data_IF_701781627581
#
_entry.id   IF_701781627581
#
_cell.length_a   1.000
_cell.length_b   1.000
_cell.length_c   1.000
_cell.angle_alpha   90.00
_cell.angle_beta   90.00
_cell.angle_gamma   90.00
#
_symmetry.space_group_name_H-M   'P 1'
#
loop_
_entity.id
_entity.type
_entity.pdbx_description
1 polymer ?
#
# COMPACT_ATOMS: atom_id res chain seq x y z
N UNK A 1 -3.22 36.74 52.91
CA UNK A 1 -2.61 37.81 53.03
C UNK A 1 -0.88 38.14 53.31
N UNK A 2 -0.32 38.18 52.28
CA UNK A 2 1.30 38.42 51.65
C UNK A 2 1.86 38.42 53.10
N UNK A 3 3.21 37.98 53.62
CA UNK A 3 4.86 38.49 53.61
C UNK A 3 6.00 37.21 53.30
N UNK A 4 6.81 37.71 52.33
CA UNK A 4 7.57 37.04 51.59
C UNK A 4 8.46 37.57 52.62
N UNK A 5 9.63 36.14 52.97
CA UNK A 5 10.97 36.54 53.60
C UNK A 5 11.75 35.31 53.30
N UNK A 6 12.82 35.49 51.99
CA UNK A 6 13.56 34.93 51.13
C UNK A 6 15.03 34.78 52.33
N UNK A 7 14.92 33.26 52.60
CA UNK A 7 16.43 33.10 52.77
C UNK A 7 16.65 31.36 52.56
N UNK A 8 17.84 31.13 51.96
CA UNK A 8 18.68 29.77 51.15
C UNK A 8 18.49 28.78 52.10
N UNK A 9 19.04 27.43 51.64
CA UNK A 9 19.15 26.41 52.59
C UNK A 9 18.29 25.80 53.07
N UNK A 10 18.00 24.54 52.43
CA UNK A 10 18.37 23.53 52.32
C UNK A 10 18.07 23.02 51.09
N UNK A 11 19.36 22.52 50.02
CA UNK A 11 19.15 21.81 48.84
C UNK A 11 19.47 20.13 49.71
N UNK A 12 18.37 19.65 49.79
CA UNK A 12 18.18 18.15 50.04
C UNK A 12 18.23 17.19 48.78
N UNK A 13 19.86 17.72 48.21
CA UNK A 13 20.45 16.61 47.61
C UNK A 13 19.98 15.52 48.31
N UNK A 14 18.44 14.79 47.78
CA UNK A 14 18.68 12.87 48.27
C UNK A 14 19.54 12.12 47.16
N UNK A 15 20.89 12.17 48.22
CA UNK A 15 21.66 11.62 47.57
C UNK A 15 21.59 9.79 47.77
N UNK A 16 20.91 9.66 47.11
CA UNK A 16 20.12 7.98 46.74
C UNK A 16 21.47 7.57 46.80
N UNK A 17 22.15 6.56 47.77
CA UNK A 17 22.88 6.12 47.90
C UNK A 17 22.47 4.55 46.99
N UNK A 18 22.53 4.39 46.11
CA UNK A 18 22.44 2.71 45.27
C UNK A 18 23.68 2.11 46.21
N UNK A 19 23.10 0.82 46.35
CA UNK A 19 23.62 -0.31 46.34
C UNK A 19 24.83 -0.61 45.86
N UNK A 20 25.86 -1.41 45.19
CA UNK A 20 26.72 -1.64 44.46
C UNK A 20 26.06 -2.76 43.43
N UNK A 21 25.03 -3.47 43.94
CA UNK A 21 24.41 -4.44 43.28
C UNK A 21 22.71 -3.65 42.66
N UNK A 22 22.52 -2.15 42.77
CA UNK A 22 21.80 -1.71 41.94
C UNK A 22 22.47 -1.25 41.05
N UNK A 23 23.71 -0.41 41.70
CA UNK A 23 24.39 -0.09 40.26
C UNK A 23 24.98 -0.86 39.26
N UNK A 24 25.19 -2.22 39.48
CA UNK A 24 25.52 -3.47 38.72
C UNK A 24 24.13 -3.40 37.95
N UNK A 25 23.24 -3.61 38.70
CA UNK A 25 21.74 -3.93 37.59
C UNK A 25 21.33 -2.81 36.76
N UNK A 26 21.47 -1.72 36.96
CA UNK A 26 21.69 -0.44 36.40
C UNK A 26 22.13 -0.12 35.19
N UNK A 27 23.33 -1.02 35.25
CA UNK A 27 24.38 -1.05 33.90
C UNK A 27 24.18 -1.85 33.23
N UNK A 28 23.64 -2.95 33.44
CA UNK A 28 23.26 -4.36 33.01
C UNK A 28 21.69 -3.63 31.85
N UNK A 29 21.23 -2.92 33.04
CA UNK A 29 19.72 -2.40 31.57
C UNK A 29 20.35 -1.92 30.74
N UNK A 30 20.97 -0.82 30.98
CA UNK A 30 21.88 0.34 29.76
C UNK A 30 22.60 -0.56 29.01
N UNK A 31 22.97 -1.08 29.30
CA UNK A 31 23.57 -1.96 28.04
C UNK A 31 22.62 -2.94 27.47
N UNK A 32 21.52 -3.25 27.92
CA UNK A 32 20.37 -3.71 26.89
C UNK A 32 19.43 -2.96 26.13
N UNK A 33 19.45 -2.12 26.96
CA UNK A 33 19.03 -0.63 26.34
C UNK A 33 19.51 -0.64 25.01
N UNK A 34 21.03 0.17 25.36
CA UNK A 34 22.15 0.06 24.29
C UNK A 34 21.64 -0.99 23.05
N UNK A 35 21.91 -2.15 23.37
CA UNK A 35 21.72 -3.47 22.56
C UNK A 35 20.23 -3.50 21.49
N UNK A 36 19.61 -3.00 22.35
CA UNK A 36 18.19 -2.78 21.68
C UNK A 36 17.88 -1.96 20.10
N UNK A 37 18.77 -0.77 21.04
CA UNK A 37 18.68 0.31 20.41
C UNK A 37 19.62 0.19 18.54
N UNK A 38 20.58 -0.62 18.81
CA UNK A 38 20.86 -1.00 18.15
C UNK A 38 20.91 -2.07 17.08
N UNK A 39 19.97 -3.30 17.74
CA UNK A 39 19.41 -4.19 17.17
C UNK A 39 18.49 -3.51 16.06
N UNK A 40 17.66 -2.46 16.73
CA UNK A 40 16.60 -1.58 15.90
C UNK A 40 16.52 -1.00 15.17
N UNK A 41 17.89 -0.40 14.91
CA UNK A 41 18.60 0.57 13.88
C UNK A 41 18.95 -0.39 12.52
N UNK A 42 20.02 -1.83 13.06
CA UNK A 42 20.07 -3.06 12.36
C UNK A 42 18.58 -3.05 11.50
N UNK A 43 17.51 -3.71 11.82
CA UNK A 43 16.18 -3.91 11.47
C UNK A 43 15.66 -2.70 10.52
N UNK A 44 15.58 -1.48 11.24
CA UNK A 44 15.31 -0.43 10.53
C UNK A 44 15.81 -0.09 8.93
N UNK A 45 17.38 0.15 8.75
CA UNK A 45 18.20 -0.07 7.53
C UNK A 45 17.73 -1.55 6.86
N UNK A 46 17.55 -2.69 7.44
CA UNK A 46 17.59 -3.62 6.53
C UNK A 46 16.01 -3.67 5.48
N UNK A 47 14.98 -2.92 6.15
CA UNK A 47 14.02 -2.43 5.61
C UNK A 47 14.41 -1.86 4.13
N UNK A 48 14.61 -0.53 4.30
CA UNK A 48 15.47 0.18 3.14
C UNK A 48 16.44 -0.74 2.10
N UNK A 49 16.66 -1.75 2.54
CA UNK A 49 17.73 -2.29 1.94
C UNK A 49 17.03 -3.04 0.89
N UNK A 50 15.84 -3.93 1.51
CA UNK A 50 14.50 -5.09 0.80
C UNK A 50 14.17 -3.63 -0.09
N UNK A 51 13.96 -2.55 0.43
CA UNK A 51 13.10 -1.30 -0.65
C UNK A 51 13.95 -0.97 -2.30
N UNK A 52 15.23 -1.29 -1.48
CA UNK A 52 16.16 -1.22 -3.15
C UNK A 52 16.08 -2.05 -3.83
N UNK A 53 16.40 -3.48 -3.38
CA UNK A 53 16.33 -4.86 -3.72
C UNK A 53 15.05 -5.07 -4.65
N UNK A 54 13.97 -4.67 -3.88
CA UNK A 54 12.53 -4.73 -4.94
C UNK A 54 12.59 -3.66 -6.07
N UNK A 55 12.96 -2.70 -5.84
CA UNK A 55 13.10 -1.63 -6.81
C UNK A 55 14.08 -1.88 -8.01
N UNK A 56 15.43 -2.47 -7.61
CA UNK A 56 16.32 -3.28 -8.58
C UNK A 56 15.78 -3.91 -9.65
N UNK A 57 15.29 -5.03 -8.42
CA UNK A 57 14.58 -6.33 -9.50
C UNK A 57 13.48 -6.30 -10.39
N UNK A 58 12.44 -4.91 -10.13
CA UNK A 58 11.90 -4.38 -10.72
C UNK A 58 12.08 -3.59 -11.98
N UNK A 59 13.05 -2.89 -12.19
CA UNK A 59 13.18 -2.39 -12.87
C UNK A 59 14.13 -3.18 -13.91
N UNK A 60 14.53 -3.99 -13.65
CA UNK A 60 15.53 -5.27 -14.37
C UNK A 60 13.90 -5.78 -15.09
N UNK A 61 13.05 -6.08 -14.87
CA UNK A 61 12.25 -6.70 -15.10
C UNK A 61 11.33 -5.86 -16.51
N UNK A 62 11.16 -4.53 -16.31
CA UNK A 62 11.15 -3.83 -17.17
C UNK A 62 12.07 -3.90 -18.39
N UNK A 63 13.03 -3.55 -17.93
CA UNK A 63 14.43 -3.67 -18.74
C UNK A 63 14.08 -4.77 -19.99
N UNK A 64 14.33 -6.26 -19.49
CA UNK A 64 13.74 -7.21 -19.83
C UNK A 64 12.41 -7.28 -20.79
N UNK A 65 11.71 -6.52 -20.38
CA UNK A 65 10.10 -6.06 -21.23
C UNK A 65 10.36 -5.54 -22.65
N UNK A 66 11.45 -4.24 -22.19
CA UNK A 66 11.38 -3.20 -23.44
C UNK A 66 12.46 -3.64 -24.29
N UNK A 67 13.36 -3.91 -23.75
CA UNK A 67 15.12 -4.32 -24.33
C UNK A 67 15.12 -5.49 -24.33
N UNK A 68 14.52 -6.71 -23.87
CA UNK A 68 15.27 -8.46 -23.92
C UNK A 68 15.44 -8.68 -25.47
N UNK A 69 14.47 -8.73 -26.34
CA UNK A 69 15.00 -9.29 -27.62
C UNK A 69 16.43 -8.74 -28.09
N UNK A 70 16.79 -7.43 -27.73
CA UNK A 70 17.77 -7.09 -28.24
C UNK A 70 18.94 -7.91 -27.71
N UNK A 71 19.23 -8.15 -26.17
CA UNK A 71 20.07 -9.14 -25.58
C UNK A 71 19.56 -10.76 -25.95
N UNK A 72 18.86 -10.74 -26.04
CA UNK A 72 18.01 -12.28 -26.32
C UNK A 72 19.04 -12.73 -28.05
N UNK A 73 19.24 -12.03 -28.57
CA UNK A 73 19.53 -12.50 -29.56
C UNK A 73 21.56 -12.85 -30.05
N UNK A 74 21.83 -12.20 -28.49
CA UNK A 74 23.53 -12.65 -28.20
C UNK A 74 23.39 -13.84 -27.63
N UNK A 75 22.55 -14.40 -27.10
CA UNK A 75 22.62 -15.57 -25.91
C UNK A 75 21.77 -16.04 -26.40
N UNK A 76 21.64 -17.57 -27.05
CA UNK A 76 20.80 -18.76 -27.24
C UNK A 76 20.12 -19.77 -26.18
N UNK A 77 19.70 -19.00 -25.44
CA UNK A 77 19.34 -19.33 -23.95
C UNK A 77 17.55 -19.81 -24.36
N UNK A 78 17.38 -19.75 -24.84
CA UNK A 78 15.43 -19.53 -24.79
C UNK A 78 14.82 -19.75 -25.99
N UNK A 79 14.62 -21.29 -26.97
CA UNK A 79 14.23 -21.49 -27.67
C UNK A 79 12.85 -22.03 -27.25
N UNK A 80 12.09 -21.35 -26.75
CA UNK A 80 10.87 -21.86 -26.03
C UNK A 80 9.62 -20.74 -25.93
N UNK A 81 9.72 -20.36 -27.37
CA UNK A 81 8.88 -19.27 -27.76
C UNK A 81 8.39 -19.85 -29.31
N UNK A 82 7.01 -20.35 -28.99
CA UNK A 82 6.46 -20.85 -30.83
C UNK A 82 6.67 -20.15 -31.84
N UNK A 83 6.48 -20.40 -33.38
CA UNK A 83 5.94 -19.53 -34.58
C UNK A 83 6.13 -18.49 -34.79
N UNK A 84 5.44 -17.44 -33.54
CA UNK A 84 5.19 -16.31 -33.63
C UNK A 84 6.23 -15.16 -32.61
N UNK A 85 7.36 -15.53 -32.22
CA UNK A 85 8.60 -15.42 -31.73
C UNK A 85 8.72 -14.11 -30.80
N UNK A 86 7.75 -12.71 -31.06
CA UNK A 86 8.32 -11.32 -30.64
C UNK A 86 7.03 -11.16 -29.67
N UNK A 87 6.00 -11.85 -28.86
CA UNK A 87 5.14 -11.49 -27.92
C UNK A 87 5.66 -12.64 -26.98
N UNK A 88 6.33 -13.14 -26.76
CA UNK A 88 6.87 -14.26 -25.81
C UNK A 88 7.66 -13.74 -25.06
N UNK A 89 8.55 -12.59 -25.43
CA UNK A 89 10.09 -12.32 -24.71
C UNK A 89 9.09 -11.42 -23.63
N UNK A 90 8.53 -10.52 -24.16
CA UNK A 90 8.02 -9.12 -23.19
C UNK A 90 7.46 -9.52 -21.96
N UNK A 91 6.11 -10.15 -21.98
CA UNK A 91 5.32 -10.76 -21.37
C UNK A 91 6.05 -11.75 -20.56
N UNK A 92 6.57 -12.94 -20.84
CA UNK A 92 6.99 -14.06 -20.18
C UNK A 92 8.27 -13.50 -19.49
N UNK A 93 8.90 -13.09 -19.57
CA UNK A 93 10.59 -12.61 -19.01
C UNK A 93 10.13 -11.13 -17.77
N UNK A 94 8.99 -11.03 -17.75
CA UNK A 94 8.47 -10.04 -16.61
C UNK A 94 7.93 -10.89 -15.84
N UNK A 95 6.62 -11.84 -16.63
CA UNK A 95 6.34 -12.77 -15.51
C UNK A 95 7.36 -13.41 -14.45
N UNK A 96 8.36 -14.13 -15.03
CA UNK A 96 9.36 -15.04 -14.62
C UNK A 96 10.63 -14.63 -13.28
N UNK A 97 10.76 -13.05 -14.00
CA UNK A 97 11.29 -12.18 -13.12
C UNK A 97 10.62 -11.94 -12.00
N UNK A 98 9.32 -11.43 -12.05
CA UNK A 98 8.67 -11.41 -10.90
C UNK A 98 7.97 -12.60 -10.04
N UNK A 99 8.06 -13.70 -10.63
CA UNK A 99 8.15 -14.68 -10.00
C UNK A 99 9.01 -15.20 -9.07
N UNK A 100 9.98 -15.08 -9.40
CA UNK A 100 11.60 -15.17 -8.51
C UNK A 100 11.71 -14.07 -7.83
N UNK A 101 11.48 -12.77 -7.86
CA UNK A 101 10.82 -12.18 -6.70
C UNK A 101 9.48 -12.53 -5.58
N UNK A 102 8.70 -12.96 -6.10
CA UNK A 102 7.96 -13.61 -5.25
C UNK A 102 8.04 -14.25 -4.47
N UNK A 103 8.56 -14.91 -4.93
CA UNK A 103 9.30 -16.81 -4.12
C UNK A 103 10.03 -15.96 -3.33
N UNK A 104 11.34 -15.62 -3.50
CA UNK A 104 12.31 -14.70 -2.51
C UNK A 104 11.42 -14.13 -1.33
N UNK A 105 10.41 -13.06 -1.42
CA UNK A 105 10.12 -12.32 0.05
C UNK A 105 8.70 -13.46 0.47
N UNK A 106 8.43 -14.66 -0.24
CA UNK A 106 7.35 -15.33 0.32
C UNK A 106 8.27 -16.21 1.39
N UNK A 107 9.37 -16.95 0.61
CA UNK A 107 10.08 -17.36 1.92
C UNK A 107 11.17 -16.75 2.77
N UNK A 108 11.14 -15.33 2.12
CA UNK A 108 11.60 -14.57 3.73
C UNK A 108 10.14 -14.48 4.43
N UNK A 109 8.76 -14.51 4.31
CA UNK A 109 7.72 -14.46 4.88
C UNK A 109 7.76 -15.43 5.70
N UNK A 110 7.31 -16.40 5.26
CA UNK A 110 7.58 -17.82 5.76
C UNK A 110 8.79 -17.98 7.27
N UNK A 111 9.91 -17.47 6.78
CA UNK A 111 11.08 -17.56 7.79
C UNK A 111 10.93 -16.74 8.72
N UNK A 112 10.21 -15.50 8.75
CA UNK A 112 10.37 -14.57 9.14
C UNK A 112 8.99 -14.15 10.43
N UNK A 113 7.95 -15.00 9.74
CA UNK A 113 6.40 -14.95 10.16
C UNK A 113 6.70 -15.22 11.62
N UNK A 114 5.73 -14.76 12.52
CA UNK A 114 5.74 -15.07 13.84
C UNK A 114 6.84 -14.77 15.21
N UNK A 115 7.42 -13.56 14.57
CA UNK A 115 8.22 -13.08 15.24
C UNK A 115 7.91 -11.89 15.90
N UNK A 116 8.54 -11.75 17.09
CA UNK A 116 8.05 -10.86 18.17
C UNK A 116 9.14 -10.25 18.62
N UNK A 117 9.88 -10.31 18.94
CA UNK A 117 11.23 -9.82 20.35
C UNK A 117 12.57 -10.02 19.02
N UNK A 118 13.04 -8.77 19.28
CA UNK A 118 14.58 -8.51 18.56
C UNK A 118 15.77 -9.42 18.90
N UNK A 119 15.81 -10.13 19.64
CA UNK A 119 16.96 -10.86 20.26
C UNK A 119 16.36 -12.30 19.62
N UNK A 120 15.46 -12.47 18.85
CA UNK A 120 15.08 -13.81 18.54
C UNK A 120 16.38 -14.05 16.99
N UNK A 121 16.13 -15.52 16.98
CA UNK A 121 17.15 -16.14 15.72
C UNK A 121 16.43 -15.55 14.19
N UNK A 122 15.06 -15.55 14.24
CA UNK A 122 14.39 -14.86 13.44
C UNK A 122 14.64 -13.62 12.57
N UNK A 123 14.98 -12.57 13.94
CA UNK A 123 15.46 -11.34 13.89
C UNK A 123 16.44 -11.41 13.45
N UNK A 124 17.99 -11.71 14.05
CA UNK A 124 18.71 -11.98 13.44
C UNK A 124 18.85 -12.42 11.53
N UNK A 125 18.05 -12.88 11.52
CA UNK A 125 18.30 -14.00 10.18
C UNK A 125 17.22 -12.78 8.99
N UNK A 126 16.57 -12.13 9.94
CA UNK A 126 15.83 -10.80 9.00
C UNK A 126 16.89 -9.47 8.89
N UNK A 127 17.63 -9.38 9.93
CA UNK A 127 18.25 -8.02 9.81
C UNK A 127 20.01 -8.01 9.42
N UNK A 128 20.22 -9.48 9.36
CA UNK A 128 21.55 -9.74 9.27
C UNK A 128 21.74 -10.81 8.26
N UNK A 129 22.74 -11.49 7.63
CA UNK A 129 22.85 -12.95 6.26
C UNK A 129 22.43 -12.09 5.23
N UNK A 130 23.14 -11.05 5.02
CA UNK A 130 22.69 -10.63 3.67
C UNK A 130 23.22 -11.43 2.00
N UNK A 131 24.36 -11.81 2.50
CA UNK A 131 25.19 -12.88 1.57
C UNK A 131 24.35 -14.37 1.20
N UNK A 132 23.63 -14.90 2.03
CA UNK A 132 23.05 -15.48 2.18
C UNK A 132 21.86 -15.80 1.27
N UNK A 133 21.12 -14.49 1.40
CA UNK A 133 19.89 -14.02 1.25
C UNK A 133 19.98 -13.53 -0.63
N UNK A 134 20.88 -12.99 -0.75
CA UNK A 134 21.73 -12.21 -1.96
C UNK A 134 22.10 -13.42 -2.98
N UNK A 135 22.37 -14.75 -2.18
CA UNK A 135 21.84 -15.84 -3.07
C UNK A 135 21.16 -16.45 -3.52
N UNK A 136 19.83 -16.64 -2.15
CA UNK A 136 18.49 -16.69 -2.10
C UNK A 136 17.84 -16.22 -3.31
N UNK A 137 18.64 -14.95 -3.00
CA UNK A 137 17.77 -14.04 -4.48
C UNK A 137 17.60 -14.41 -5.94
N UNK A 138 19.26 -14.82 -5.97
CA UNK A 138 20.00 -14.62 -7.30
C UNK A 138 19.25 -16.04 -7.95
N UNK A 139 19.21 -17.03 -7.08
CA UNK A 139 18.34 -18.55 -7.29
C UNK A 139 16.96 -18.65 -7.71
N UNK A 140 16.59 -17.52 -6.73
CA UNK A 140 14.74 -18.09 -7.49
C UNK A 140 14.65 -17.07 -8.55
N UNK A 141 15.50 -16.18 -8.73
CA UNK A 141 15.40 -14.96 -10.02
C UNK A 141 15.72 -16.62 -11.38
N UNK A 142 16.89 -17.23 -10.94
CA UNK A 142 17.98 -18.12 -12.25
C UNK A 142 16.48 -18.87 -12.30
N UNK A 143 16.39 -19.92 -10.91
CA UNK A 143 15.10 -20.88 -11.07
C UNK A 143 13.63 -20.17 -11.83
N UNK A 144 13.51 -19.66 -11.53
CA UNK A 144 11.66 -18.82 -12.18
C UNK A 144 12.12 -18.94 -13.80
N UNK A 145 13.10 -18.79 -14.74
CA UNK A 145 13.49 -18.92 -15.55
C UNK A 145 13.51 -20.61 -16.57
N UNK A 146 13.64 -21.82 -15.87
CA UNK A 146 13.28 -22.90 -15.87
C UNK A 146 11.95 -23.69 -15.82
N UNK A 147 11.89 -22.78 -15.02
CA UNK A 147 10.19 -23.26 -15.04
C UNK A 147 9.17 -22.84 -16.54
N UNK A 148 8.49 -24.03 -16.75
CA UNK A 148 8.11 -24.24 -18.16
C UNK A 148 7.17 -23.05 -18.34
N UNK A 149 6.69 -22.61 -19.53
CA UNK A 149 6.14 -21.66 -20.24
C UNK A 149 4.56 -21.83 -19.90
N UNK A 150 4.34 -23.74 -19.55
CA UNK A 150 2.25 -23.94 -19.73
C UNK A 150 2.15 -23.36 -17.75
N UNK A 151 3.47 -23.24 -17.12
CA UNK A 151 3.26 -22.82 -16.03
C UNK A 151 3.05 -21.32 -15.90
N UNK A 152 4.33 -20.74 -16.44
CA UNK A 152 4.13 -19.15 -16.28
C UNK A 152 2.82 -18.62 -17.04
N UNK A 153 2.22 -19.48 -18.26
CA UNK A 153 0.87 -18.89 -18.61
C UNK A 153 -0.30 -18.94 -17.75
N UNK A 154 0.29 -20.34 -16.71
CA UNK A 154 -0.72 -20.31 -15.78
C UNK A 154 -1.09 -19.26 -14.82
N UNK A 155 0.53 -18.75 -14.51
CA UNK A 155 0.93 -17.85 -12.83
C UNK A 155 -0.29 -16.34 -13.49
N UNK A 156 -0.34 -16.53 -15.14
CA UNK A 156 -0.80 -14.83 -15.69
C UNK A 156 -2.31 -14.97 -16.18
N UNK A 157 -2.51 -15.95 -16.74
CA UNK A 157 -3.53 -16.30 -17.88
C UNK A 157 -4.94 -15.91 -17.45
N UNK A 158 -6.11 -15.09 -17.83
CA UNK A 158 -7.18 -14.76 -18.55
C UNK A 158 -7.86 -15.60 -18.66
N UNK A 159 -8.82 -16.52 -17.57
CA UNK A 159 -9.62 -17.59 -17.96
C UNK A 159 -10.58 -16.40 -19.19
N UNK A 160 -10.30 -16.51 -20.13
CA UNK A 160 -11.97 -16.45 -21.59
C UNK A 160 -12.23 -17.69 -21.47
N UNK A 161 -13.51 -17.55 -20.44
CA UNK A 161 -14.31 -18.93 -20.72
C UNK A 161 -14.57 -18.75 -22.07
N UNK A 162 -13.74 -19.26 -23.16
CA UNK A 162 -14.15 -19.97 -24.23
C UNK A 162 -14.52 -21.48 -24.53
N UNK A 163 -16.20 -21.31 -23.78
CA UNK A 163 -16.62 -22.65 -24.34
C UNK A 163 -16.00 -23.97 -24.84
N UNK A 164 -15.19 -24.76 -23.83
CA UNK A 164 -15.00 -26.44 -23.98
C UNK A 164 -16.22 -26.86 -24.26
N UNK A 165 -16.51 -27.33 -24.96
CA UNK A 165 -17.68 -28.02 -25.75
C UNK A 165 -16.44 -29.32 -24.96
N UNK A 166 -16.62 -30.17 -24.56
CA UNK A 166 -16.43 -31.55 -23.79
C UNK A 166 -16.10 -31.88 -22.33
N UNK A 167 -16.78 -32.51 -21.52
CA UNK A 167 -16.49 -32.51 -20.06
C UNK A 167 -16.43 -34.17 -19.78
N UNK A 168 -15.11 -34.38 -20.00
CA UNK A 168 -14.44 -35.71 -19.61
C UNK A 168 -13.48 -35.55 -19.06
N UNK A 169 -12.54 -35.40 -17.70
CA UNK A 169 -12.21 -36.60 -16.86
C UNK A 169 -10.64 -35.83 -16.54
N UNK A 170 -10.51 -34.54 -15.34
CA UNK A 170 -9.92 -34.96 -14.24
C UNK A 170 -9.74 -33.94 -13.39
N UNK A 171 -10.44 -34.19 -12.06
CA UNK A 171 -11.21 -33.00 -11.19
C UNK A 171 -10.41 -32.75 -10.21
N UNK A 172 -10.14 -31.32 -9.93
CA UNK A 172 -10.06 -31.06 -8.55
C UNK A 172 -8.71 -30.43 -8.11
N UNK A 173 -7.60 -29.84 -9.11
CA UNK A 173 -6.29 -29.24 -8.50
C UNK A 173 -5.82 -28.15 -9.74
N UNK A 174 -6.39 -28.25 -11.05
CA UNK A 174 -6.01 -27.05 -11.64
C UNK A 174 -6.91 -25.55 -11.97
N UNK A 175 -8.09 -25.56 -11.44
CA UNK A 175 -9.13 -24.33 -11.07
C UNK A 175 -8.18 -23.51 -10.63
N UNK A 176 -7.42 -23.41 -9.36
CA UNK A 176 -6.74 -23.03 -8.92
C UNK A 176 -5.65 -22.18 -8.82
N UNK A 177 -5.12 -22.31 -9.96
CA UNK A 177 -3.28 -22.20 -10.17
C UNK A 177 -3.34 -20.97 -11.07
N UNK A 178 -4.38 -20.79 -12.20
CA UNK A 178 -4.66 -20.10 -12.68
C UNK A 178 -4.50 -17.88 -12.70
N UNK A 179 -5.00 -18.01 -11.22
CA UNK A 179 -5.35 -17.05 -10.39
C UNK A 179 -4.42 -16.08 -9.21
N UNK A 180 -3.35 -16.67 -9.04
CA UNK A 180 -2.56 -16.80 -8.40
C UNK A 180 -1.78 -14.86 -8.43
N UNK A 181 -1.47 -14.84 -9.37
CA UNK A 181 -0.71 -13.34 -9.16
C UNK A 181 -2.00 -12.21 -9.42
N UNK A 182 -3.15 -12.17 -9.76
CA UNK A 182 -3.78 -11.41 -10.15
C UNK A 182 -4.46 -11.73 -8.71
N UNK A 183 -5.16 -12.38 -8.06
CA UNK A 183 -5.83 -12.67 -6.88
C UNK A 183 -4.42 -12.11 -5.72
N UNK A 184 -3.32 -12.32 -5.73
CA UNK A 184 -2.30 -11.30 -5.20
C UNK A 184 -2.21 -10.28 -5.14
N UNK A 185 -2.45 -9.13 -6.50
CA UNK A 185 -2.49 -7.91 -6.69
C UNK A 185 -3.67 -7.49 -6.50
N UNK A 186 -4.91 -8.29 -6.45
CA UNK A 186 -5.84 -7.69 -5.75
C UNK A 186 -5.91 -7.46 -4.25
N UNK A 187 -5.52 -8.73 -3.59
CA UNK A 187 -5.18 -8.50 -2.23
C UNK A 187 -4.01 -7.29 -1.84
N UNK A 188 -3.05 -7.03 -2.66
CA UNK A 188 -2.47 -6.24 -2.56
C UNK A 188 -3.29 -4.79 -2.86
N UNK A 189 -3.95 -4.46 -3.85
CA UNK A 189 -4.27 -3.29 -3.57
C UNK A 189 -5.42 -2.79 -2.33
N UNK A 190 -5.94 -3.79 -2.31
CA UNK A 190 -7.28 -3.61 -0.74
C UNK A 190 -5.90 -3.35 0.49
N UNK A 191 -4.76 -4.09 0.60
CA UNK A 191 -4.11 -3.51 1.65
C UNK A 191 -3.49 -1.86 1.53
N UNK A 192 -2.99 -2.08 0.14
CA UNK A 192 -2.54 -0.84 0.18
C UNK A 192 -3.35 0.79 0.43
N UNK A 193 -4.98 0.42 -0.36
CA UNK A 193 -5.50 1.05 0.35
C UNK A 193 -6.40 1.40 0.86
N UNK A 194 -6.13 0.77 2.50
CA UNK A 194 -6.25 0.60 3.44
C UNK A 194 -4.84 1.40 4.57
N UNK A 195 -3.79 1.02 3.92
CA UNK A 195 -3.44 1.58 4.36
C UNK A 195 -3.03 3.54 3.94
N UNK A 196 -3.67 3.37 3.00
CA UNK A 196 -3.57 5.17 2.28
C UNK A 196 -4.27 5.62 2.68
N UNK A 197 -5.36 5.15 3.36
CA UNK A 197 -6.66 5.93 4.27
C UNK A 197 -5.79 6.03 5.60
N UNK A 198 -5.63 5.00 6.40
CA UNK A 198 -4.89 5.38 7.75
C UNK A 198 -3.76 6.70 7.30
N UNK A 199 -2.79 6.27 6.47
CA UNK A 199 -2.06 7.68 6.17
C UNK A 199 -2.49 9.27 5.88
N UNK A 200 -3.84 9.12 5.57
CA UNK A 200 -4.67 10.17 5.35
C UNK A 200 -5.19 10.56 6.18
N UNK A 201 -5.23 9.83 7.06
CA UNK A 201 -5.48 9.73 8.49
C UNK A 201 -4.68 10.32 9.45
N UNK A 202 -3.78 9.93 9.30
CA UNK A 202 -2.40 10.26 10.42
C UNK A 202 -2.20 11.55 9.86
N UNK A 203 -2.30 11.96 8.41
CA UNK A 203 -2.38 13.28 7.87
C UNK A 203 -3.20 14.07 8.68
N UNK A 204 -4.51 13.90 8.40
CA UNK A 204 -5.19 14.67 8.94
C UNK A 204 -5.49 15.61 10.69
N UNK A 205 -4.80 14.21 11.19
CA UNK A 205 -4.25 14.13 12.42
C UNK A 205 -3.03 15.40 12.84
N UNK A 206 -2.10 15.44 12.06
CA UNK A 206 -0.88 15.83 12.03
C UNK A 206 -1.31 17.11 11.33
N UNK A 207 -2.50 17.88 10.98
CA UNK A 207 -2.45 18.89 10.28
C UNK A 207 -3.52 20.24 11.04
N UNK A 208 -4.09 19.00 11.81
CA UNK A 208 -5.60 19.34 12.76
C UNK A 208 -5.49 18.63 13.94
N UNK A 209 -4.41 19.18 14.84
CA UNK A 209 -4.14 18.00 16.16
C UNK A 209 -5.54 18.50 17.21
N UNK A 210 -5.88 17.95 18.08
CA UNK A 210 -6.98 18.19 18.94
C UNK A 210 -6.74 19.73 19.81
N UNK A 211 -5.26 19.68 19.87
CA UNK A 211 -5.04 20.91 20.95
C UNK A 211 -5.51 22.30 20.32
N UNK A 212 -6.50 22.75 20.85
CA UNK A 212 -6.95 24.06 20.48
C UNK A 212 -6.12 25.47 20.42
N UNK A 213 -5.33 25.50 19.27
CA UNK A 213 -4.63 26.54 18.71
C UNK A 213 -5.29 27.07 17.52
N UNK A 214 -6.12 28.15 17.72
CA UNK A 214 -6.77 29.09 16.90
C UNK A 214 -6.20 28.98 15.22
N UNK A 215 -4.95 28.80 15.17
CA UNK A 215 -3.80 29.16 14.37
C UNK A 215 -4.09 27.43 13.75
N UNK A 216 -4.16 26.68 14.04
CA UNK A 216 -4.12 25.08 13.73
C UNK A 216 -5.65 25.00 12.88
N UNK A 217 -6.48 25.32 13.37
CA UNK A 217 -7.97 25.39 12.39
C UNK A 217 -8.09 25.73 11.42
N UNK A 218 -7.33 27.16 10.89
CA UNK A 218 -7.29 27.98 9.93
C UNK A 218 -6.44 27.46 8.58
N UNK A 219 -5.34 26.70 9.19
CA UNK A 219 -4.57 25.67 8.31
C UNK A 219 -5.23 24.69 7.79
N UNK A 220 -6.05 24.04 8.83
CA UNK A 220 -6.89 22.50 8.91
C UNK A 220 -7.85 22.75 7.48
N UNK A 221 -8.43 24.01 7.54
CA UNK A 221 -10.03 24.69 6.81
C UNK A 221 -9.01 24.99 5.70
N UNK A 222 -8.33 25.91 5.49
CA UNK A 222 -7.46 26.63 3.87
C UNK A 222 -7.21 25.23 3.42
N UNK A 223 -5.96 23.96 3.91
CA UNK A 223 -5.91 22.71 3.07
C UNK A 223 -6.80 22.43 3.00
N UNK A 224 -8.05 22.27 3.31
CA UNK A 224 -9.27 21.61 2.64
C UNK A 224 -10.07 21.97 1.78
N UNK A 225 -10.17 23.19 2.02
CA UNK A 225 -10.47 23.99 0.61
C UNK A 225 -9.76 23.80 -0.50
N UNK A 226 -8.34 23.61 -0.59
CA UNK A 226 -7.44 23.59 -1.35
C UNK A 226 -7.68 22.24 -2.33
N UNK A 227 -7.70 21.00 -1.57
CA UNK A 227 -7.86 19.49 -1.54
C UNK A 227 -9.32 20.02 -2.33
N UNK A 228 -10.41 19.80 -1.68
CA UNK A 228 -11.56 20.44 -2.46
C UNK A 228 -11.73 21.22 -4.02
N UNK A 229 -11.04 22.00 -3.84
CA UNK A 229 -10.93 22.81 -5.08
C UNK A 229 -9.59 22.27 -6.63
N UNK A 230 -9.07 21.64 -5.89
CA UNK A 230 -7.91 20.28 -6.61
C UNK A 230 -8.74 19.61 -7.34
N UNK A 231 -9.48 18.73 -6.50
CA UNK A 231 -10.95 17.39 -7.12
C UNK A 231 -11.55 17.90 -7.89
N UNK A 232 -12.21 19.31 -7.53
CA UNK A 232 -13.63 20.00 -8.47
C UNK A 232 -12.80 20.50 -9.93
N UNK A 233 -11.03 21.03 -10.15
CA UNK A 233 -10.70 21.22 -10.96
C UNK A 233 -10.51 19.75 -11.88
N UNK A 234 -9.84 18.83 -11.03
CA UNK A 234 -10.02 17.59 -11.95
C UNK A 234 -10.95 16.95 -12.73
N UNK A 235 -11.91 17.49 -12.35
CA UNK A 235 -13.35 16.84 -12.68
C UNK A 235 -13.32 17.38 -13.92
N UNK A 236 -13.57 19.17 -13.39
CA UNK A 236 -13.97 19.78 -14.78
C UNK A 236 -12.21 19.13 -16.34
N UNK A 237 -11.16 19.36 -15.78
CA UNK A 237 -10.69 19.07 -16.87
C UNK A 237 -10.58 17.59 -17.15
N UNK A 238 -11.32 16.11 -16.60
CA UNK A 238 -11.47 15.37 -17.20
C UNK A 238 -12.97 15.06 -17.93
N UNK A 239 -13.48 15.94 -17.90
CA UNK A 239 -14.85 16.67 -18.49
C UNK A 239 -14.27 16.66 -19.93
N UNK A 240 -13.90 17.61 -20.08
CA UNK A 240 -13.12 18.59 -21.41
C UNK A 240 -12.19 17.69 -21.66
N UNK A 241 -11.24 16.82 -21.33
CA UNK A 241 -10.36 16.13 -22.04
C UNK A 241 -10.87 14.41 -22.72
N UNK A 242 -11.46 13.96 -21.95
CA UNK A 242 -12.05 12.32 -21.87
C UNK A 242 -13.36 12.60 -22.05
N UNK A 243 -14.02 13.45 -22.23
CA UNK A 243 -15.44 13.06 -22.19
C UNK A 243 -16.50 14.58 -23.17
N UNK A 244 -16.07 15.22 -23.89
CA UNK A 244 -16.62 16.06 -24.66
C UNK A 244 -16.86 16.02 -25.91
N UNK A 245 -17.24 14.64 -26.06
CA UNK A 245 -18.30 14.03 -27.16
C UNK A 245 -19.21 13.23 -26.43
N UNK A 246 -20.83 13.17 -27.25
CA UNK A 246 -21.37 12.58 -25.89
C UNK A 246 -21.28 11.01 -26.55
N UNK A 247 -20.79 10.74 -27.51
CA UNK A 247 -20.72 9.32 -27.83
C UNK A 247 -19.61 8.64 -26.75
N UNK A 248 -19.22 9.48 -25.94
CA UNK A 248 -17.96 9.02 -24.83
C UNK A 248 -18.43 8.18 -23.61
N UNK A 249 -19.92 7.35 -23.53
CA UNK A 249 -21.12 7.44 -22.39
C UNK A 249 -20.17 6.76 -21.30
N UNK A 250 -19.18 5.90 -21.40
CA UNK A 250 -18.39 4.88 -20.42
C UNK A 250 -17.51 6.05 -19.80
N UNK A 251 -16.69 7.19 -20.47
CA UNK A 251 -15.83 7.87 -19.67
C UNK A 251 -16.73 8.94 -18.92
N UNK A 252 -17.84 9.43 -19.78
CA UNK A 252 -19.09 10.09 -19.36
C UNK A 252 -19.54 9.37 -17.27
N UNK A 253 -20.07 8.32 -17.73
CA UNK A 253 -20.32 7.61 -16.78
C UNK A 253 -19.15 7.60 -15.51
N UNK A 254 -18.16 7.22 -15.64
CA UNK A 254 -16.81 6.97 -14.88
C UNK A 254 -17.23 8.46 -14.35
N UNK A 255 -16.51 9.69 -14.72
CA UNK A 255 -16.38 11.16 -14.06
C UNK A 255 -17.82 11.11 -13.43
N UNK A 256 -19.01 11.05 -13.74
CA UNK A 256 -20.27 11.59 -13.29
C UNK A 256 -20.31 10.01 -11.83
N UNK A 257 -20.22 9.37 -11.75
CA UNK A 257 -19.63 8.70 -10.69
C UNK A 257 -19.05 8.53 -9.59
N UNK A 258 -17.54 9.29 -9.79
CA UNK A 258 -16.66 9.86 -9.07
C UNK A 258 -17.11 10.84 -8.64
N UNK A 259 -17.92 11.87 -9.20
CA UNK A 259 -18.08 13.06 -8.64
C UNK A 259 -19.57 12.95 -7.64
N UNK A 260 -20.37 12.16 -7.50
CA UNK A 260 -21.16 11.69 -6.99
C UNK A 260 -20.78 11.01 -5.89
N UNK A 261 -19.96 10.13 -5.60
CA UNK A 261 -18.86 10.01 -4.85
C UNK A 261 -18.53 10.83 -4.03
N UNK A 262 -17.52 11.79 -4.14
CA UNK A 262 -17.30 12.81 -3.84
C UNK A 262 -18.18 13.54 -2.49
N UNK A 263 -19.74 14.15 -3.90
CA UNK A 263 -20.70 14.61 -3.07
C UNK A 263 -20.89 14.40 -1.83
N UNK A 264 -21.04 12.35 -1.66
CA UNK A 264 -21.58 11.59 -0.95
C UNK A 264 -20.58 11.72 0.54
N UNK A 265 -19.51 11.60 0.13
CA UNK A 265 -18.35 11.52 0.84
C UNK A 265 -18.30 12.44 1.91
N UNK A 266 -18.09 14.29 0.73
CA UNK A 266 -18.63 15.33 1.56
C UNK A 266 -19.83 15.40 2.49
N UNK A 267 -20.83 14.79 2.26
CA UNK A 267 -21.94 15.08 2.58
C UNK A 267 -22.16 14.38 4.61
N UNK A 268 -21.39 13.40 4.03
CA UNK A 268 -21.07 12.10 5.20
C UNK A 268 -20.36 12.68 6.43
N UNK A 269 -19.63 13.39 5.70
CA UNK A 269 -18.12 14.13 6.98
C UNK A 269 -18.83 15.21 7.50
N UNK A 270 -19.78 16.04 7.04
CA UNK A 270 -20.41 17.40 7.14
C UNK A 270 -21.98 16.81 8.19
N UNK A 271 -21.93 15.06 8.25
CA UNK A 271 -23.21 15.12 9.50
C UNK A 271 -22.89 14.97 11.12
N UNK A 272 -23.59 15.58 11.34
CA UNK A 272 -23.22 16.11 13.00
C UNK A 272 -22.61 15.32 13.69
N UNK A 273 -23.49 13.59 13.05
CA UNK A 273 -22.72 12.54 14.67
C UNK A 273 -21.11 11.94 13.88
N UNK A 274 -20.46 12.04 12.45
CA UNK A 274 -19.46 11.96 12.68
C UNK A 274 -18.62 12.81 12.33
N UNK A 275 -18.50 14.07 12.30
CA UNK A 275 -17.75 15.27 12.76
C UNK A 275 -16.19 14.94 13.12
N UNK A 276 -15.82 14.19 11.95
CA UNK A 276 -14.34 14.13 11.50
C UNK A 276 -13.52 15.08 11.17
N UNK A 277 -13.98 16.44 11.24
CA UNK A 277 -13.06 17.63 9.61
C UNK A 277 -13.26 17.06 8.36
N UNK A 278 -13.38 18.16 7.89
CA UNK A 278 -13.40 18.47 6.21
C UNK A 278 -12.25 18.09 5.46
N UNK A 279 -10.89 18.22 5.95
CA UNK A 279 -9.31 17.72 5.57
C UNK A 279 -9.42 16.58 5.22
N UNK A 280 -9.49 15.57 5.94
CA UNK A 280 -10.02 13.69 5.64
C UNK A 280 -10.53 13.71 4.44
N UNK A 281 -11.64 14.31 4.00
CA UNK A 281 -12.57 14.10 3.10
C UNK A 281 -11.95 14.65 1.65
N UNK A 282 -11.41 15.86 2.09
CA UNK A 282 -10.68 16.63 0.62
C UNK A 282 -9.53 15.79 0.02
N UNK A 283 -8.91 15.29 0.88
CA UNK A 283 -7.73 14.53 0.60
C UNK A 283 -7.94 13.47 0.00
N UNK A 284 -9.25 12.54 0.26
CA UNK A 284 -9.77 11.61 -0.25
C UNK A 284 -10.43 11.85 -0.86
N UNK A 285 -11.47 13.04 -1.28
CA UNK A 285 -11.62 13.79 -2.82
C UNK A 285 -10.61 13.26 -4.08
N UNK A 286 -9.80 14.14 -3.67
CA UNK A 286 -8.24 14.25 -4.39
C UNK A 286 -8.09 12.84 -5.04
N UNK A 287 -7.62 12.18 -4.18
CA UNK A 287 -7.06 10.34 -4.25
C UNK A 287 -8.02 9.93 -5.37
N UNK A 288 -9.65 10.15 -5.12
CA UNK A 288 -10.49 9.26 -5.38
C UNK A 288 -10.93 10.02 -7.24
N UNK A 289 -10.14 10.86 -6.89
CA UNK A 289 -9.99 12.13 -8.60
C UNK A 289 -9.21 11.37 -9.31
N UNK A 290 -7.35 11.59 -8.39
CA UNK A 290 -6.60 10.80 -9.00
C UNK A 290 -6.52 9.03 -9.58
N UNK A 291 -7.19 8.32 -8.87
CA UNK A 291 -7.58 7.05 -9.43
C UNK A 291 -8.76 7.09 -10.55
N UNK A 292 -10.15 8.03 -10.51
CA UNK A 292 -10.23 8.01 -12.03
C UNK A 292 -9.63 8.29 -13.11
N UNK A 293 -8.69 9.33 -12.59
CA UNK A 293 -7.95 9.96 -13.78
C UNK A 293 -7.03 9.22 -14.06
N UNK A 294 -6.03 8.09 -13.40
CA UNK A 294 -5.50 7.31 -13.79
C UNK A 294 -6.02 5.99 -14.94
N UNK A 295 -7.23 5.81 -14.39
CA UNK A 295 -8.18 4.45 -15.25
C UNK A 295 -8.45 5.78 -16.56
N UNK A 296 -8.88 6.49 -16.83
CA UNK A 296 -8.83 6.96 -17.99
C UNK A 296 -7.71 6.85 -18.89
N UNK A 297 -6.57 7.54 -18.29
CA UNK A 297 -5.64 7.45 -19.22
C UNK A 297 -5.18 6.09 -18.97
N UNK A 298 -5.45 5.42 -18.64
CA UNK A 298 -5.12 4.13 -19.48
C UNK A 298 -6.11 3.13 -20.02
N UNK A 299 -6.82 3.98 -20.74
CA UNK A 299 -8.25 3.42 -22.10
C UNK A 299 -6.84 3.38 -23.22
N UNK A 300 -7.26 2.84 -24.07
CA UNK A 300 -6.23 2.30 -25.36
C UNK A 300 -6.42 3.16 -26.28
N UNK A 301 -5.25 3.82 -26.68
CA UNK A 301 -5.04 5.05 -27.63
C UNK A 301 -5.70 5.11 -28.71
N UNK A 302 -6.84 3.57 -29.21
CA UNK A 302 -6.94 3.62 -30.77
C UNK A 302 -8.84 4.30 -30.16
N UNK A 303 -9.26 4.09 -28.89
CA UNK A 303 -10.60 4.86 -29.08
C UNK A 303 -10.92 6.25 -29.52
N UNK A 304 -12.15 7.25 -29.53
CA UNK A 304 -12.49 7.93 -30.60
C UNK A 304 -12.33 9.20 -28.99
N UNK A 305 -12.59 8.61 -28.28
CA UNK A 305 -12.44 9.58 -26.68
C UNK A 305 -10.93 9.47 -25.59
N UNK A 306 -10.07 8.99 -25.91
CA UNK A 306 -8.35 9.29 -25.50
C UNK A 306 -7.89 10.40 -26.28
N UNK A 307 -7.48 11.71 -25.57
CA UNK A 307 -6.72 12.08 -25.77
C UNK A 307 -5.17 12.16 -26.50
N UNK A 308 -4.76 11.32 -26.33
CA UNK A 308 -3.59 10.87 -26.72
C UNK A 308 -3.51 10.04 -28.14
N UNK A 309 -3.16 10.94 -28.77
CA UNK A 309 -2.61 11.06 -30.20
C UNK A 309 -1.48 9.52 -30.64
N UNK A 310 -1.94 8.96 -31.19
CA UNK A 310 -0.53 7.96 -31.67
C UNK A 310 0.41 8.58 -32.19
N UNK A 311 1.21 9.37 -31.43
CA UNK A 311 2.51 10.02 -31.89
C UNK A 311 3.71 8.49 -32.12
N UNK A 312 4.21 8.22 -33.25
CA UNK A 312 5.44 7.85 -32.84
C UNK A 312 6.99 7.45 -32.60
N UNK A 313 6.73 8.84 -32.31
CA UNK A 313 8.08 9.54 -31.23
C UNK A 313 7.64 9.21 -29.60
N UNK A 314 8.55 8.55 -29.00
CA UNK A 314 8.51 8.58 -27.16
C UNK A 314 9.04 10.04 -27.12
N UNK A 315 8.34 10.62 -26.38
CA UNK A 315 8.61 12.03 -25.37
C UNK A 315 9.12 11.73 -23.97
N UNK A 316 9.58 12.65 -23.90
CA UNK A 316 10.59 12.62 -22.89
C UNK A 316 9.51 12.91 -21.38
N UNK A 317 8.58 13.20 -21.56
CA UNK A 317 7.44 13.06 -20.42
C UNK A 317 6.78 11.78 -20.47
N UNK A 318 6.70 10.80 -21.66
CA UNK A 318 6.39 9.61 -21.12
C UNK A 318 7.23 8.87 -19.91
N UNK A 319 8.49 8.94 -20.47
CA UNK A 319 9.40 8.39 -19.91
C UNK A 319 9.73 8.62 -18.33
N UNK A 320 10.01 9.93 -18.36
CA UNK A 320 9.39 10.46 -17.08
C UNK A 320 7.67 10.11 -15.97
N UNK A 321 7.24 9.91 -16.97
CA UNK A 321 5.63 9.42 -15.90
C UNK A 321 5.98 8.06 -15.84
N UNK A 322 6.47 7.37 -16.44
CA UNK A 322 6.73 5.84 -16.25
C UNK A 322 7.83 5.84 -14.69
N UNK A 323 8.61 6.37 -14.71
CA UNK A 323 9.93 6.09 -13.49
C UNK A 323 9.03 6.73 -12.51
N UNK A 324 8.38 7.54 -12.30
CA UNK A 324 7.29 8.08 -11.65
C UNK A 324 6.54 7.00 -11.10
N UNK A 325 5.71 6.90 -11.93
CA UNK A 325 4.53 5.37 -11.56
C UNK A 325 5.43 4.27 -11.30
N UNK A 326 6.59 3.83 -12.21
CA UNK A 326 7.57 2.43 -11.05
C UNK A 326 7.48 3.23 -9.12
N UNK A 327 8.05 4.02 -9.84
CA UNK A 327 8.66 4.51 -8.30
C UNK A 327 7.00 4.69 -7.25
N UNK A 328 5.91 5.09 -7.60
CA UNK A 328 4.98 5.11 -6.89
C UNK A 328 4.50 4.11 -6.08
N UNK A 329 5.08 3.01 -7.00
CA UNK A 329 4.15 1.99 -7.12
C UNK A 329 5.05 0.70 -5.68
N UNK A 330 6.68 1.48 -6.05
CA UNK A 330 7.55 0.58 -5.01
C UNK A 330 7.39 1.43 -3.66
N UNK A 331 7.32 2.79 -3.76
CA UNK A 331 6.84 3.49 -2.14
C UNK A 331 5.67 3.12 -1.78
N UNK A 332 4.62 2.75 -2.81
CA UNK A 332 3.08 2.03 -1.68
C UNK A 332 3.59 1.30 -1.55
N UNK A 333 4.30 -0.08 -1.92
CA UNK A 333 4.33 -1.46 -1.53
C UNK A 333 5.46 -1.22 -0.35
N UNK A 334 6.43 -0.33 0.19
CA UNK A 334 7.55 -0.15 0.82
C UNK A 334 6.30 0.65 2.19
N UNK A 335 5.38 1.73 1.67
CA UNK A 335 4.56 2.38 2.98
C UNK A 335 3.50 1.20 3.55
N UNK A 336 2.69 0.42 2.56
CA UNK A 336 1.95 -0.60 2.79
C UNK A 336 3.19 -1.78 3.81
N UNK A 337 3.85 -2.09 3.59
CA UNK A 337 4.80 -3.02 4.27
C UNK A 337 5.18 -2.42 5.83
N UNK A 338 5.43 -1.18 6.24
CA UNK A 338 5.86 -0.56 7.55
C UNK A 338 4.68 -0.83 8.44
N UNK A 339 3.41 -0.56 7.37
CA UNK A 339 1.74 0.17 7.98
C UNK A 339 1.41 -1.08 8.52
N UNK A 340 2.21 -1.88 9.19
CA UNK A 340 2.29 -3.02 10.09
C UNK A 340 1.15 -3.09 11.36
N UNK A 341 0.94 -2.13 11.72
CA UNK A 341 1.00 -1.68 13.16
C UNK A 341 -0.90 -1.43 13.30
N UNK A 342 -1.08 -1.00 12.11
CA UNK A 342 -2.83 -0.88 11.76
C UNK A 342 -3.78 -2.44 11.85
N UNK A 343 -2.56 -3.55 11.42
CA UNK A 343 -2.98 -4.89 11.31
C UNK A 343 -2.79 -5.61 12.93
N UNK A 344 -1.80 -5.19 13.29
CA UNK A 344 -1.66 -5.42 14.44
C UNK A 344 -2.63 -5.53 15.56
N UNK A 345 -3.29 -6.18 15.96
CA UNK A 345 -4.49 -5.98 17.16
C UNK A 345 -3.62 -5.53 18.54
N UNK A 346 -2.57 -5.44 18.42
CA UNK A 346 -1.55 -5.62 19.82
C UNK A 346 -1.36 -3.63 20.27
N UNK A 347 -2.01 -3.57 21.87
CA UNK A 347 -2.31 -1.83 21.56
C UNK A 347 -1.37 -1.90 22.42
N UNK A 348 -1.09 0.23 21.98
CA UNK A 348 0.44 0.72 21.84
C UNK A 348 0.73 0.64 23.35
N UNK A 349 0.27 0.80 24.81
CA UNK A 349 0.48 1.10 26.32
C UNK A 349 1.08 -0.61 25.98
N UNK A 350 1.43 -1.82 25.90
CA UNK A 350 1.75 -2.85 26.07
C UNK A 350 3.42 -3.43 25.17
N UNK A 351 3.85 -2.41 24.37
CA UNK A 351 5.07 -2.66 23.57
C UNK A 351 6.19 -2.41 24.80
N UNK A 352 7.25 -3.45 24.71
CA UNK A 352 8.26 -3.47 25.02
C UNK A 352 9.67 -3.38 24.59
N UNK A 353 10.34 -2.97 25.13
CA UNK A 353 11.55 -2.16 24.53
C UNK A 353 12.53 -3.64 23.81
N UNK A 354 12.16 -4.15 23.72
CA UNK A 354 12.91 -5.77 23.03
C UNK A 354 11.45 -5.96 22.18
N UNK A 355 10.69 -5.58 21.96
CA UNK A 355 9.89 -5.77 20.74
C UNK A 355 10.06 -5.40 19.74
N UNK A 356 10.30 -6.03 17.96
CA UNK A 356 10.26 -5.83 17.12
C UNK A 356 9.47 -4.25 16.96
N UNK A 357 10.11 -3.29 15.65
CA UNK A 357 9.53 -2.29 15.47
C UNK A 357 8.58 -1.95 14.51
N UNK A 358 7.84 -3.48 13.91
CA UNK A 358 6.81 -3.79 12.41
C UNK A 358 6.59 -5.35 12.74
N UNK A 359 5.84 -5.87 12.31
CA UNK A 359 5.84 -7.26 11.50
C UNK A 359 6.29 -7.62 10.74
N UNK A 360 7.60 -8.19 10.84
CA UNK A 360 9.02 -8.87 9.89
C UNK A 360 7.66 -9.60 8.51
N UNK A 361 6.85 -10.60 9.19
CA UNK A 361 6.36 -11.03 8.23
C UNK A 361 5.45 -10.52 7.25
N UNK A 362 4.76 -9.42 8.09
CA UNK A 362 3.99 -9.09 6.84
C UNK A 362 4.49 -7.87 6.18
N UNK A 363 5.24 -7.70 6.71
CA UNK A 363 6.26 -6.70 5.48
C UNK A 363 6.76 -7.65 3.91
N UNK A 364 6.80 -8.71 4.64
CA UNK A 364 7.32 -9.40 3.59
C UNK A 364 6.42 -9.90 2.62
N UNK A 365 5.66 -10.63 3.53
CA UNK A 365 4.37 -10.51 2.70
C UNK A 365 3.62 -9.72 1.56
N UNK A 366 3.63 -8.20 1.89
CA UNK A 366 3.45 -7.22 1.26
C UNK A 366 4.43 -7.04 0.19
N UNK A 367 5.44 -6.97 0.58
CA UNK A 367 6.36 -6.99 -0.87
C UNK A 367 6.45 -8.36 -1.87
N UNK A 368 5.77 -9.54 -1.18
CA UNK A 368 5.61 -10.73 -2.34
C UNK A 368 4.54 -9.92 -2.96
N UNK A 369 3.07 -10.23 -2.19
CA UNK A 369 2.25 -9.66 -3.32
C UNK A 369 2.13 -8.04 -3.84
N UNK A 370 3.28 -7.55 -3.66
CA UNK A 370 3.80 -6.21 -4.58
C UNK A 370 4.43 -6.72 -5.77
N UNK A 371 5.14 -7.61 -5.54
CA UNK A 371 5.95 -8.31 -6.83
C UNK A 371 5.04 -9.14 -7.71
N UNK A 372 3.37 -9.68 -7.97
CA UNK A 372 2.50 -9.47 -8.32
C UNK A 372 1.76 -9.11 -8.81
N UNK A 373 1.59 -8.13 -8.17
CA UNK A 373 0.98 -6.65 -8.30
C UNK A 373 1.62 -5.63 -9.87
N UNK A 374 2.80 -5.87 -9.29
CA UNK A 374 3.58 -5.17 -10.27
C UNK A 374 4.06 -6.34 -11.98
N UNK A 375 3.93 -7.52 -11.79
CA UNK A 375 3.97 -8.12 -12.82
C UNK A 375 2.36 -7.71 -13.73
N UNK A 376 1.32 -7.92 -13.05
CA UNK A 376 0.45 -7.20 -13.55
C UNK A 376 0.13 -6.02 -14.67
N UNK A 377 0.95 -4.88 -13.77
CA UNK A 377 0.84 -3.66 -14.42
C UNK A 377 1.78 -3.87 -15.60
N UNK A 378 2.70 -4.44 -15.92
CA UNK A 378 3.52 -4.35 -16.64
C UNK A 378 3.01 -5.45 -17.90
N UNK A 379 2.31 -5.99 -17.62
CA UNK A 379 1.48 -6.77 -18.53
C UNK A 379 0.30 -5.90 -19.27
N UNK A 380 -0.11 -5.01 -18.38
CA UNK A 380 -1.35 -4.40 -18.40
C UNK A 380 -2.55 -5.13 -17.90
N UNK A 381 -2.26 -5.83 -16.79
CA UNK A 381 -3.65 -7.12 -16.58
C UNK A 381 -4.14 -8.02 -17.58
N UNK A 382 -3.58 -7.60 -18.82
CA UNK A 382 -3.96 -9.11 -20.22
C UNK A 382 -2.58 -9.58 -20.78
N UNK A 383 -2.67 -11.05 -21.08
CA UNK A 383 -1.33 -11.52 -21.47
C UNK A 383 -1.19 -11.30 -23.12
N UNK A 384 -2.81 -10.89 -23.50
CA UNK A 384 -2.93 -11.16 -25.40
C UNK A 384 -3.12 -10.06 -25.98
N UNK A 385 -2.41 -8.82 -24.80
CA UNK A 385 -2.40 -7.56 -25.84
C UNK A 385 -1.02 -6.90 -25.69
N UNK A 386 -0.48 -6.52 -27.13
CA UNK A 386 1.10 -5.84 -27.54
C UNK A 386 1.34 -4.52 -26.36
N UNK A 387 2.04 -4.82 -25.45
CA UNK A 387 2.81 -3.74 -24.45
C UNK A 387 3.14 -3.13 -25.57
N UNK A 388 2.87 -1.72 -25.14
CA UNK A 388 3.77 -0.71 -25.46
C UNK A 388 4.92 -0.35 -24.80
N UNK A 389 6.27 0.06 -25.31
CA UNK A 389 7.45 0.04 -24.43
C UNK A 389 6.98 1.74 -24.22
N UNK A 390 7.87 1.56 -22.75
CA UNK A 390 7.72 2.92 -21.62
C UNK A 390 6.88 3.23 -21.56
N UNK A 391 5.37 2.04 -21.49
CA UNK A 391 3.83 2.16 -20.50
C UNK A 391 3.89 0.69 -20.02
N UNK A 392 2.68 1.45 -18.95
CA UNK A 392 2.57 0.19 -17.36
C UNK A 392 0.94 0.89 -18.01
N UNK A 393 0.10 -0.42 -17.72
CA UNK A 393 -0.79 -0.40 -17.80
C UNK A 393 -2.03 0.16 -18.50
N UNK A 394 -1.63 -0.37 -19.47
CA UNK A 394 -2.63 0.27 -20.88
C UNK A 394 -3.18 -0.54 -21.05
N UNK A 395 -4.94 -0.43 -21.05
CA UNK A 395 -5.37 -1.62 -21.73
C UNK A 395 -6.89 -1.54 -21.01
N UNK A 396 -7.78 -1.74 -21.23
CA UNK A 396 -9.59 -1.64 -20.63
C UNK A 396 -9.37 -2.64 -19.35
N UNK A 397 -8.71 -3.73 -19.14
CA UNK A 397 -8.50 -4.64 -18.22
C UNK A 397 -7.75 -3.82 -17.22
N UNK A 398 -7.03 -3.22 -17.08
CA UNK A 398 -6.23 -2.33 -16.05
C UNK A 398 -7.19 -0.98 -16.08
N UNK A 399 -7.98 -0.07 -16.81
CA UNK A 399 -8.85 0.47 -16.48
C UNK A 399 -10.04 -0.03 -15.57
N UNK A 400 -10.22 -0.59 -16.13
CA UNK A 400 -11.33 -1.45 -14.82
C UNK A 400 -10.85 -1.55 -13.90
N UNK A 401 -9.85 -2.56 -13.31
CA UNK A 401 -9.24 -2.21 -12.10
C UNK A 401 -8.98 -1.53 -11.25
N UNK A 402 -8.69 -0.22 -11.79
CA UNK A 402 -8.44 1.42 -11.39
C UNK A 402 -9.79 1.58 -11.21
N UNK A 403 -10.78 1.93 -12.04
CA UNK A 403 -12.26 2.19 -11.22
C UNK A 403 -12.95 1.50 -10.63
N UNK A 404 -12.87 0.09 -10.15
CA UNK A 404 -13.48 -0.87 -8.84
C UNK A 404 -12.07 -0.70 -8.24
N UNK A 405 -10.86 -0.17 -8.28
CA UNK A 405 -9.92 0.36 -6.94
C UNK A 405 -10.85 1.45 -6.73
N UNK A 406 -11.03 2.25 -7.18
CA UNK A 406 -11.41 3.98 -6.42
C UNK A 406 -12.99 3.36 -6.04
N UNK A 407 -13.70 2.63 -6.11
CA UNK A 407 -15.16 1.95 -5.40
C UNK A 407 -15.14 1.49 -4.62
N UNK A 408 -13.73 0.84 -4.10
CA UNK A 408 -13.54 -0.05 -2.96
C UNK A 408 -13.02 0.99 -2.01
N UNK A 409 -12.50 2.35 -2.57
CA UNK A 409 -11.89 2.98 -1.53
C UNK A 409 -12.69 3.79 -1.00
N UNK A 410 -13.21 4.48 -1.98
CA UNK A 410 -14.65 5.31 -1.32
C UNK A 410 -15.19 4.42 -0.50
N UNK A 411 -15.65 3.10 -0.87
CA UNK A 411 -16.79 2.56 0.57
C UNK A 411 -15.91 2.38 1.88
N UNK A 412 -14.58 1.98 1.49
CA UNK A 412 -14.07 1.52 2.89
C UNK A 412 -13.32 2.86 3.53
N UNK A 413 -13.57 3.81 3.17
CA UNK A 413 -13.62 4.94 3.58
C UNK A 413 -14.71 5.79 4.28
N UNK A 414 -15.80 5.04 3.13
CA UNK A 414 -17.58 5.79 4.16
C UNK A 414 -17.64 4.76 5.63
N UNK A 415 -16.98 3.64 5.56
CA UNK A 415 -17.50 2.64 6.25
C UNK A 415 -16.39 2.96 7.27
N UNK A 416 -15.58 3.63 7.31
CA UNK A 416 -14.80 4.05 8.60
C UNK A 416 -15.17 5.12 9.02
N UNK A 417 -16.10 6.18 8.31
CA UNK A 417 -16.82 7.11 8.81
C UNK A 417 -17.89 6.78 9.55
N UNK A 418 -18.64 5.52 9.48
CA UNK A 418 -20.11 5.32 9.42
C UNK A 418 -20.15 4.26 10.63
N UNK A 419 -18.90 3.47 11.03
CA UNK A 419 -18.63 2.05 11.56
C UNK A 419 -18.55 2.70 12.88
N UNK A 420 -17.98 3.78 13.57
CA UNK A 420 -18.01 4.26 14.94
C UNK A 420 -19.62 4.29 15.45
N UNK A 421 -20.17 4.70 14.30
CA UNK A 421 -21.79 5.58 14.48
C UNK A 421 -23.07 4.10 14.51
N UNK A 422 -22.31 3.03 13.94
CA UNK A 422 -23.53 2.07 13.90
C UNK A 422 -22.84 0.99 15.49
N UNK A 423 -21.55 0.78 15.59
CA UNK A 423 -21.32 -0.06 16.83
C UNK A 423 -21.20 0.88 18.08
N UNK A 424 -21.76 1.81 18.14
CA UNK A 424 -21.97 2.80 19.61
C UNK A 424 -23.59 1.97 19.64
N UNK A 425 -23.26 0.76 20.85
CA UNK A 425 -24.80 0.58 21.13
C UNK A 425 -25.33 1.17 22.32
N UNK A 426 -26.59 1.48 21.71
CA UNK A 426 -27.82 2.15 22.60
C UNK A 426 -27.81 1.98 24.15
N UNK A 427 -26.99 2.73 24.91
CA UNK A 427 -27.05 3.37 26.26
C UNK A 427 -27.49 4.52 26.27
N UNK A 428 -28.74 4.79 25.82
CA UNK A 428 -28.88 5.74 26.20
C UNK A 428 -30.48 5.68 26.34
N UNK A 429 -31.19 5.36 27.28
CA UNK A 429 -32.73 5.42 28.01
C UNK A 429 -32.31 4.30 29.09
N UNK A 430 -31.30 4.59 30.35
CA UNK A 430 -32.38 4.38 32.06
C UNK A 430 -31.59 5.54 32.32
N UNK A 431 -31.94 6.67 32.99
CA UNK A 431 -31.78 7.14 33.96
C UNK A 431 -33.00 7.17 35.03
N UNK A 432 -32.29 6.47 35.64
CA UNK A 432 -32.50 6.12 37.62
C UNK A 432 -33.00 7.44 37.87
N UNK A 433 -33.96 7.87 38.43
CA UNK A 433 -34.33 9.54 39.13
C UNK A 433 -33.23 8.97 40.78
N UNK A 434 -32.31 9.52 41.24
CA UNK A 434 -32.01 9.82 42.23
C UNK A 434 -32.93 10.18 43.30
N UNK A 435 -33.76 9.09 44.22
CA UNK A 435 -34.20 9.47 45.23
C UNK A 435 -33.23 10.09 46.48
N UNK A 436 -33.82 11.59 46.63
CA UNK A 436 -33.11 12.27 47.87
C UNK A 436 -34.10 11.28 49.37
N UNK A 437 -33.67 10.97 49.91
CA UNK A 437 -33.78 10.80 51.26
C UNK A 437 -32.82 10.98 52.55
N UNK A 438 -33.27 12.22 53.66
CA UNK A 438 -32.57 12.50 54.62
C UNK A 438 -32.34 11.79 54.89
N UNK A 439 -31.59 12.29 56.79
CA UNK A 439 -31.24 12.01 57.45
C UNK A 439 -29.89 11.71 57.84
N UNK A 440 -29.03 11.72 58.66
CA UNK A 440 -28.55 12.44 60.34
C UNK A 440 -27.46 12.42 60.61
N UNK A 441 -26.70 13.59 60.96
CA UNK A 441 -26.02 13.63 62.40
C UNK A 441 -25.23 14.89 62.88
N UNK A 442 -25.41 16.05 63.58
CA UNK A 442 -25.46 15.97 64.81
C UNK A 442 -23.57 16.50 65.22
N UNK A 443 -23.40 17.68 65.25
CA UNK A 443 -23.25 18.48 66.24
C UNK A 443 -23.04 20.01 65.47
#
# INVERSE_FOLDING_TARGET
MVEHGERIEDDVFVDVKLTNDEIVQWQIMEYRSIECLVRRKKSLRARFTYGIIFSFVNLVAWFLRDYGQRVSLHFNILKACGPEGHECFQTVGVLRMSLGCFIFFFVLFLTTCGTTKLFSIRSTWHSGWWTSKFAILVITLVVSFFIPSDFIHLYGKLVKVQKLKNPTWSNNVNFLAGELARVGAGIFLILQLVSVIEFIAWWNAYWMPDDRKKQSSCCGLFMSTLFYMASLCGIIVMYALYASKPSCTLNIFFITWTAILLLVMMAISLHSKVNKGLLSSGIMASYVVFLCWSALRSEPANEKCSPQKQNKHVDWITVLGFLIGVSTIVIATFSTGVDSETFQLKKQEDQMEDDIPYAYGFFHLVFSLGAMYFAMLFISWNLDSSTKKWSIDVGWASTWVKIVNEWFAATIYLWKLISPIVRQPKIMNHEEPMQQDQQQDSD
#
